data_IF_276419834082
#
_entry.id   IF_276419834082
#
_cell.length_a   1.000
_cell.length_b   1.000
_cell.length_c   1.000
_cell.angle_alpha   90.00
_cell.angle_beta   90.00
_cell.angle_gamma   90.00
#
_symmetry.space_group_name_H-M   'P 1'
#
loop_
_entity.id
_entity.type
_entity.pdbx_description
1 polymer ?
#
# COMPACT_ATOMS: atom_id res chain seq x y z
N UNK A 1 -2.73 -13.52 17.33
CA UNK A 1 -1.36 -13.75 16.58
C UNK A 1 -1.59 -13.72 14.75
N UNK A 2 -0.40 -13.03 14.26
CA UNK A 2 -0.66 -12.88 13.25
C UNK A 2 -0.50 -14.08 11.89
N UNK A 3 -1.50 -13.63 10.93
CA UNK A 3 -0.69 -14.48 9.78
C UNK A 3 -0.33 -14.01 8.80
N UNK A 4 0.83 -15.40 8.51
CA UNK A 4 1.81 -15.30 7.81
C UNK A 4 1.74 -15.12 6.40
N UNK A 5 0.85 -16.29 5.99
CA UNK A 5 0.49 -16.27 4.86
C UNK A 5 -0.11 -15.48 4.02
N UNK A 6 -0.90 -14.22 4.68
CA UNK A 6 -1.94 -12.98 4.26
C UNK A 6 -0.44 -12.02 4.38
N UNK A 7 0.45 -12.20 5.53
CA UNK A 7 1.35 -11.04 5.60
C UNK A 7 2.75 -11.10 4.22
N UNK A 8 2.85 -12.23 3.91
CA UNK A 8 3.74 -12.57 2.68
C UNK A 8 2.77 -12.14 1.28
N UNK A 9 1.94 -12.82 0.57
CA UNK A 9 1.21 -12.32 -0.03
C UNK A 9 0.62 -10.31 -0.48
N UNK A 10 0.65 -10.29 0.88
CA UNK A 10 0.86 -8.62 0.94
C UNK A 10 2.02 -7.59 0.61
N UNK A 11 2.97 -8.62 1.30
CA UNK A 11 4.24 -8.05 0.41
C UNK A 11 4.24 -7.97 -0.95
N UNK A 12 4.30 -9.28 -1.33
CA UNK A 12 4.66 -9.44 -2.77
C UNK A 12 3.52 -8.38 -3.85
N UNK A 13 2.50 -7.82 -3.36
CA UNK A 13 1.81 -7.33 -3.94
C UNK A 13 2.29 -5.85 -4.52
N UNK A 14 2.62 -5.20 -2.71
CA UNK A 14 3.54 -4.45 -2.49
C UNK A 14 4.51 -4.59 -3.44
N UNK A 15 5.44 -5.18 -3.74
CA UNK A 15 7.00 -4.83 -4.53
C UNK A 15 6.54 -5.17 -5.59
N UNK A 16 5.54 -5.98 -6.04
CA UNK A 16 5.30 -6.15 -7.69
C UNK A 16 5.06 -4.81 -8.18
N UNK A 17 4.64 -3.28 -7.09
CA UNK A 17 4.65 -2.13 -7.87
C UNK A 17 5.59 -1.57 -7.99
N UNK A 18 6.16 -0.81 -9.12
CA UNK A 18 7.52 -0.19 -9.51
C UNK A 18 6.95 0.85 -8.80
N UNK A 19 8.06 1.99 -7.36
CA UNK A 19 7.96 2.95 -7.05
C UNK A 19 9.12 4.01 -7.10
N UNK A 20 10.14 4.01 -7.89
CA UNK A 20 11.13 4.40 -7.77
C UNK A 20 11.21 6.03 -7.55
N UNK A 21 12.11 6.58 -6.61
CA UNK A 21 11.55 7.89 -6.59
C UNK A 21 11.44 8.61 -7.10
N UNK A 22 10.28 9.46 -6.66
CA UNK A 22 9.01 10.52 -7.26
C UNK A 22 8.24 9.81 -8.38
N UNK A 23 8.40 8.13 -8.54
CA UNK A 23 7.05 7.47 -8.88
C UNK A 23 6.46 6.88 -7.74
N UNK A 24 6.05 7.59 -6.78
CA UNK A 24 5.57 6.57 -5.62
C UNK A 24 4.06 6.76 -5.65
N UNK A 25 3.49 7.72 -6.93
CA UNK A 25 1.62 7.96 -7.20
C UNK A 25 1.07 6.33 -6.88
N UNK A 26 1.40 5.56 -7.83
CA UNK A 26 0.82 4.25 -7.90
C UNK A 26 0.51 3.15 -6.80
N UNK A 27 1.87 3.38 -5.77
CA UNK A 27 1.71 2.44 -4.59
C UNK A 27 1.08 3.62 -2.94
N UNK A 28 0.87 4.82 -3.43
CA UNK A 28 0.52 5.69 -2.43
C UNK A 28 -0.91 5.15 -2.48
N UNK A 29 -1.75 5.08 -4.12
CA UNK A 29 -3.50 4.74 -4.63
C UNK A 29 -3.40 3.49 -4.08
N UNK A 30 -2.78 2.42 -4.04
CA UNK A 30 -2.82 0.79 -3.78
C UNK A 30 -2.79 1.17 -2.10
N UNK A 31 -2.04 1.55 -1.66
CA UNK A 31 -2.24 1.62 -0.39
C UNK A 31 -3.50 2.18 0.47
N UNK A 32 -3.88 3.23 -0.28
CA UNK A 32 -5.01 4.30 0.68
C UNK A 32 -6.22 3.60 0.31
N UNK A 33 -6.58 2.78 -1.05
CA UNK A 33 -7.75 1.81 -0.98
C UNK A 33 -7.80 0.62 -0.43
N UNK A 34 -6.40 -0.12 -0.55
CA UNK A 34 -6.85 -0.95 0.63
C UNK A 34 -7.30 -1.06 2.40
N UNK A 35 -6.66 0.47 2.73
CA UNK A 35 -6.55 1.02 4.22
C UNK A 35 -8.17 1.30 4.01
N UNK A 36 -9.05 1.86 2.86
CA UNK A 36 -10.40 2.25 2.94
C UNK A 36 -11.12 0.78 3.12
N UNK A 37 -10.50 -0.24 2.08
CA UNK A 37 -11.30 -1.18 2.24
C UNK A 37 -10.94 -1.99 3.57
N UNK A 38 -10.54 -1.71 4.43
CA UNK A 38 -10.32 -2.19 5.54
C UNK A 38 -11.19 -1.43 6.70
N UNK A 39 -11.84 -0.19 6.08
CA UNK A 39 -12.34 0.85 7.24
C UNK A 39 -11.75 1.52 7.81
N UNK A 40 -10.27 1.60 7.03
CA UNK A 40 -9.98 2.89 7.51
C UNK A 40 -9.45 3.92 6.67
N UNK A 41 -9.92 5.07 7.15
CA UNK A 41 -9.42 6.69 6.24
C UNK A 41 -7.94 6.79 6.15
N UNK A 42 -7.40 6.75 5.27
CA UNK A 42 -5.80 7.63 5.15
C UNK A 42 -6.11 8.92 5.06
N UNK A 43 -4.97 9.47 5.38
CA UNK A 43 -4.39 10.41 4.99
C UNK A 43 -3.35 10.71 4.49
N UNK A 44 -3.64 11.84 2.82
CA UNK A 44 -2.18 12.00 2.13
C UNK A 44 -1.63 13.43 2.73
N UNK A 45 -0.61 13.85 2.57
CA UNK A 45 0.20 14.75 2.71
C UNK A 45 0.26 15.55 1.33
N UNK A 46 0.63 16.82 1.14
CA UNK A 46 0.89 17.01 -0.31
C UNK A 46 2.62 16.96 -0.78
N UNK A 47 3.34 15.60 -0.24
CA UNK A 47 4.20 15.61 -0.43
C UNK A 47 4.84 14.70 -1.57
N UNK A 48 4.07 14.45 -2.26
CA UNK A 48 4.14 13.10 -3.04
C UNK A 48 4.91 13.66 -4.45
#
# INVERSE_FOLDING_TARGET
>A
MINIERLIKSFIELVSIDNPSYGERAMCDFIADRLRCLGITPFEDDTA
#
